data_IF_227155202813
#
_entry.id   IF_227155202813
#
_cell.length_a   1.000
_cell.length_b   1.000
_cell.length_c   1.000
_cell.angle_alpha   90.00
_cell.angle_beta   90.00
_cell.angle_gamma   90.00
#
_symmetry.space_group_name_H-M   'P 1'
#
loop_
_entity.id
_entity.type
_entity.pdbx_description
1 polymer ?
#
# COMPACT_ATOMS: atom_id res chain seq x y z
N UNK A 1 -10.69 -21.24 -13.65
CA UNK A 1 -9.60 -21.98 -13.03
C UNK A 1 -8.69 -20.25 -12.16
N UNK A 2 -8.44 -20.30 -10.70
CA UNK A 2 -8.11 -19.74 -9.94
C UNK A 2 -6.70 -19.35 -9.69
N UNK A 3 -5.87 -18.74 -10.21
CA UNK A 3 -4.29 -18.63 -10.29
C UNK A 3 -3.71 -19.36 -8.62
N UNK A 4 -2.21 -19.27 -9.19
CA UNK A 4 -1.55 -20.21 -8.06
C UNK A 4 -0.87 -18.93 -7.83
N UNK A 5 -0.51 -18.17 -6.22
CA UNK A 5 0.05 -17.29 -5.99
C UNK A 5 1.73 -17.91 -5.77
N UNK A 6 2.58 -17.06 -6.57
CA UNK A 6 3.88 -18.18 -6.59
C UNK A 6 5.21 -16.50 -6.01
N UNK A 7 4.62 -15.63 -5.58
CA UNK A 7 5.31 -14.45 -4.75
C UNK A 7 5.28 -14.59 -3.69
N UNK A 8 6.20 -14.40 -2.40
CA UNK A 8 6.13 -14.77 -1.14
C UNK A 8 4.67 -13.34 -0.48
N UNK A 9 4.34 -13.62 0.40
CA UNK A 9 3.55 -12.57 1.04
C UNK A 9 4.44 -12.01 2.09
N UNK A 10 4.49 -10.32 1.83
CA UNK A 10 5.52 -9.49 2.77
C UNK A 10 4.37 -9.13 4.07
N UNK A 11 4.66 -9.66 4.62
CA UNK A 11 3.48 -9.75 6.20
C UNK A 11 3.88 -8.20 7.01
N UNK A 12 5.43 -8.00 6.71
CA UNK A 12 5.87 -6.91 7.81
C UNK A 12 7.71 -6.39 7.55
N UNK A 13 8.21 -5.80 8.35
CA UNK A 13 9.48 -5.87 8.67
C UNK A 13 10.09 -6.08 9.20
N UNK A 14 11.36 -6.50 9.62
CA UNK A 14 12.28 -7.19 10.46
C UNK A 14 12.88 -5.66 10.99
N UNK A 15 13.72 -5.71 12.13
CA UNK A 15 14.07 -4.76 13.01
C UNK A 15 15.51 -4.26 12.12
N UNK A 16 15.95 -4.88 11.06
CA UNK A 16 16.66 -4.32 10.20
C UNK A 16 16.23 -3.98 9.04
N UNK A 17 15.17 -3.56 9.44
CA UNK A 17 14.04 -3.08 7.59
C UNK A 17 14.11 -4.41 6.33
N UNK A 18 14.85 -5.21 6.65
CA UNK A 18 14.08 -6.25 5.46
C UNK A 18 13.04 -7.14 5.18
N UNK A 19 12.66 -7.23 4.50
CA UNK A 19 11.00 -7.65 4.15
C UNK A 19 10.94 -9.18 4.83
N UNK A 20 9.73 -9.49 5.92
CA UNK A 20 9.11 -10.51 6.34
C UNK A 20 8.84 -11.26 5.24
N UNK A 21 9.15 -11.82 5.24
CA UNK A 21 8.61 -12.82 3.44
C UNK A 21 7.73 -14.43 4.40
N UNK A 22 6.81 -15.10 3.46
CA UNK A 22 5.75 -16.00 4.00
C UNK A 22 5.10 -16.17 2.62
N UNK A 23 6.03 -17.64 2.72
CA UNK A 23 6.07 -18.66 1.65
C UNK A 23 4.69 -19.55 1.71
N UNK A 24 3.81 -19.71 0.52
CA UNK A 24 3.09 -20.28 0.39
C UNK A 24 3.46 -22.04 0.24
N UNK A 25 3.01 -23.00 0.91
CA UNK A 25 2.78 -24.27 0.69
C UNK A 25 2.85 -24.96 -1.09
N UNK A 26 3.79 -25.19 -1.61
CA UNK A 26 3.62 -26.30 -2.54
C UNK A 26 3.13 -27.21 -2.85
N UNK A 27 2.09 -27.58 -3.41
CA UNK A 27 1.71 -28.82 -4.01
C UNK A 27 2.11 -29.44 -5.40
N UNK A 28 3.30 -30.64 -5.28
CA UNK A 28 3.62 -31.16 -5.99
C UNK A 28 2.97 -32.32 -7.33
N UNK A 29 1.97 -32.64 -6.72
CA UNK A 29 1.09 -33.16 -7.89
C UNK A 29 0.16 -32.47 -8.71
N UNK A 30 -0.40 -31.36 -7.98
CA UNK A 30 -1.47 -30.41 -9.20
C UNK A 30 -0.73 -29.41 -9.28
N UNK A 31 1.06 -28.92 -9.08
CA UNK A 31 1.85 -28.03 -9.11
C UNK A 31 1.61 -26.44 -9.03
N UNK A 32 0.71 -26.33 -7.91
CA UNK A 32 0.34 -25.20 -7.08
C UNK A 32 0.80 -24.81 -5.74
N UNK A 33 0.83 -23.72 -5.71
CA UNK A 33 0.77 -22.93 -4.14
C UNK A 33 -0.88 -23.10 -3.78
N UNK A 34 -0.56 -23.34 -2.57
CA UNK A 34 -1.65 -22.65 -1.31
C UNK A 34 -2.48 -20.84 -1.82
N UNK A 35 -3.75 -20.95 -2.22
CA UNK A 35 -4.12 -19.49 -2.28
C UNK A 35 -4.98 -18.97 -1.07
N UNK A 36 -5.51 -19.71 -0.41
CA UNK A 36 -5.93 -19.06 0.96
C UNK A 36 -5.23 -19.86 2.25
N UNK A 37 -5.59 -18.78 2.95
CA UNK A 37 -4.36 -18.55 4.55
C UNK A 37 -5.67 -18.61 5.68
N UNK A 38 -5.45 -19.15 6.86
CA UNK A 38 -6.17 -18.76 8.36
C UNK A 38 -5.03 -18.27 9.24
N UNK A 39 -5.71 -16.93 9.40
CA UNK A 39 -4.48 -16.22 10.87
C UNK A 39 -5.79 -16.44 11.89
N UNK A 40 -5.27 -17.21 12.80
CA UNK A 40 -5.86 -17.64 14.19
C UNK A 40 -4.61 -17.10 15.57
N UNK A 41 -5.95 -16.68 16.59
CA UNK A 41 -4.89 -15.96 17.42
C UNK A 41 -5.55 -14.94 17.91
N UNK A 42 -6.29 -14.58 17.41
CA UNK A 42 -6.68 -13.16 17.59
C UNK A 42 -7.99 -13.46 18.93
N UNK A 43 -7.91 -13.10 20.13
CA UNK A 43 -8.41 -13.34 21.05
C UNK A 43 -9.55 -12.16 20.98
N UNK A 44 -10.59 -12.32 20.79
CA UNK A 44 -11.71 -11.38 20.44
C UNK A 44 -12.16 -10.68 21.76
N UNK A 45 -11.65 -10.82 22.86
CA UNK A 45 -11.44 -10.20 24.15
C UNK A 45 -10.76 -9.37 24.37
N UNK A 46 -9.27 -9.38 23.86
CA UNK A 46 -8.52 -8.27 23.97
C UNK A 46 -8.20 -7.43 22.76
N UNK A 47 -8.96 -6.43 23.32
CA UNK A 47 -8.93 -5.16 22.34
C UNK A 47 -7.68 -4.14 21.67
N UNK A 48 -7.61 -4.43 20.83
CA UNK A 48 -7.11 -3.42 19.73
C UNK A 48 -6.32 -2.40 20.42
N UNK A 49 -5.26 -2.81 20.66
CA UNK A 49 -4.54 -1.75 21.49
C UNK A 49 -4.88 -0.22 20.29
N UNK A 50 -4.86 0.86 21.34
CA UNK A 50 -5.71 2.09 20.39
C UNK A 50 -4.25 2.96 20.00
N UNK A 51 -4.38 3.07 18.49
CA UNK A 51 -3.32 3.84 17.69
C UNK A 51 -2.93 4.72 18.74
N UNK A 52 -1.42 4.93 19.11
CA UNK A 52 -0.44 5.85 19.76
C UNK A 52 -0.05 7.30 18.23
N UNK A 53 -0.40 6.11 17.05
CA UNK A 53 -0.26 7.24 16.15
C UNK A 53 -1.60 7.72 15.23
N UNK A 54 -2.42 8.65 15.59
CA UNK A 54 -3.35 8.60 14.52
C UNK A 54 -3.11 9.16 13.56
N UNK A 55 -2.62 8.49 12.01
CA UNK A 55 -2.35 9.22 10.83
C UNK A 55 -3.52 9.99 10.19
N UNK A 56 -3.21 11.32 9.89
CA UNK A 56 -4.12 12.30 9.14
C UNK A 56 -3.68 12.35 7.77
N UNK A 57 -4.74 12.13 7.33
CA UNK A 57 -4.79 12.36 5.83
C UNK A 57 -4.20 14.16 5.17
N UNK A 58 -2.98 13.78 5.00
CA UNK A 58 -2.24 14.94 4.72
C UNK A 58 -3.60 16.01 4.16
N UNK A 59 -3.79 17.30 4.75
CA UNK A 59 -4.68 18.08 4.41
C UNK A 59 -4.36 18.39 2.52
N UNK A 60 -5.42 19.15 1.66
CA UNK A 60 -4.79 19.44 0.31
C UNK A 60 -4.58 20.77 0.72
N UNK A 61 -3.29 20.70 0.14
CA UNK A 61 -3.33 22.40 0.08
C UNK A 61 -3.93 22.96 -0.40
N UNK A 62 -4.33 24.29 0.05
CA UNK A 62 -5.27 24.79 -0.69
C UNK A 62 -5.18 25.39 -1.51
N UNK A 63 -5.74 24.81 -2.79
CA UNK A 63 -5.66 25.17 -3.80
C UNK A 63 -4.93 26.74 -4.59
N UNK A 64 -3.80 26.90 -4.93
CA UNK A 64 -3.29 28.37 -5.22
C UNK A 64 -4.04 28.64 -5.83
N UNK A 65 -4.30 29.94 -5.85
CA UNK A 65 -5.28 31.14 -6.89
C UNK A 65 -5.50 30.66 -7.83
N UNK A 66 -6.14 30.28 -8.65
CA UNK A 66 -6.35 30.85 -10.43
C UNK A 66 -5.38 31.63 -10.82
N UNK A 67 -4.15 31.26 -11.44
CA UNK A 67 -3.80 32.67 -11.97
C UNK A 67 -4.62 33.37 -13.01
N UNK A 68 -4.14 34.58 -13.02
CA UNK A 68 -5.18 35.79 -13.87
C UNK A 68 -4.98 35.38 -14.84
N UNK A 69 -5.82 35.83 -15.87
CA UNK A 69 -6.01 35.08 -17.26
C UNK A 69 -4.58 35.72 -17.92
N UNK A 70 -4.58 36.63 -17.67
CA UNK A 70 -2.99 37.65 -18.36
C UNK A 70 -1.55 36.73 -17.89
N UNK A 71 -1.55 36.25 -16.31
CA UNK A 71 -0.34 35.49 -16.13
C UNK A 71 -0.18 33.91 -16.84
N UNK A 72 -1.44 33.77 -17.25
CA UNK A 72 -1.48 32.18 -17.55
C UNK A 72 -1.23 32.13 -18.85
N UNK A 73 -1.85 33.42 -19.84
CA UNK A 73 -1.17 33.64 -21.15
C UNK A 73 0.46 34.09 -21.42
N UNK A 74 0.59 34.50 -20.32
CA UNK A 74 2.26 35.05 -20.61
C UNK A 74 2.84 34.09 -20.80
N UNK A 75 2.98 33.13 -19.34
CA UNK A 75 3.27 31.71 -19.41
C UNK A 75 3.54 30.92 -20.57
N UNK A 76 2.19 30.84 -21.44
CA UNK A 76 1.64 30.07 -22.57
C UNK A 76 2.68 30.13 -23.55
N UNK A 77 2.97 31.68 -23.72
CA UNK A 77 3.89 32.75 -24.81
C UNK A 77 5.22 31.92 -24.31
N UNK A 78 5.56 32.10 -23.24
CA UNK A 78 6.97 31.83 -22.51
C UNK A 78 7.56 30.23 -23.12
N UNK A 79 6.08 29.18 -22.61
CA UNK A 79 6.54 28.15 -23.32
C UNK A 79 6.56 27.70 -24.56
N UNK A 80 5.47 28.45 -25.60
CA UNK A 80 6.14 28.56 -27.21
C UNK A 80 7.13 28.91 -27.89
N UNK A 81 7.93 29.43 -27.61
CA UNK A 81 9.10 30.06 -27.79
C UNK A 81 10.65 29.40 -27.69
#
# INVERSE_FOLDING_TARGET
PGGSITEALVVGRYEDGEPEQFWLPFDEETKRNATHILVAGIDPDKEIAKPEAKWTFAQAEPVKDDKSKEEALAELMTMLV
#
